data_IF_129285469961
#
_entry.id   IF_129285469961
#
_cell.length_a   1.000
_cell.length_b   1.000
_cell.length_c   1.000
_cell.angle_alpha   90.00
_cell.angle_beta   90.00
_cell.angle_gamma   90.00
#
_symmetry.space_group_name_H-M   'P 1'
#
loop_
_entity.id
_entity.type
_entity.pdbx_description
1 polymer ?
#
# COMPACT_ATOMS: atom_id res chain seq x y z
N UNK A 1 31.66 -8.72 47.09
CA UNK A 1 30.97 -7.63 48.24
C UNK A 1 29.86 -7.74 48.25
N UNK A 2 28.68 -7.82 48.97
CA UNK A 2 26.98 -7.37 48.39
C UNK A 2 26.82 -6.02 48.77
N UNK A 3 25.97 -5.44 48.05
CA UNK A 3 24.69 -4.50 48.63
C UNK A 3 23.71 -4.29 48.15
N UNK A 4 22.14 -5.18 48.55
CA UNK A 4 21.20 -5.02 47.68
C UNK A 4 20.64 -3.60 48.44
N UNK A 5 19.73 -3.16 47.61
CA UNK A 5 18.87 -1.68 48.12
C UNK A 5 17.34 -1.96 47.30
N UNK A 6 16.56 -3.13 48.58
CA UNK A 6 15.45 -2.65 48.24
C UNK A 6 14.61 -1.37 48.87
N UNK A 7 13.70 -1.03 47.84
CA UNK A 7 12.60 0.57 47.87
C UNK A 7 11.46 -0.10 47.82
N UNK A 8 10.67 -0.16 48.80
CA UNK A 8 9.30 -0.03 48.80
C UNK A 8 8.58 1.12 48.71
N UNK A 9 7.71 1.25 47.66
CA UNK A 9 6.70 2.38 47.51
C UNK A 9 5.32 2.38 47.93
N UNK A 10 4.77 2.49 48.78
CA UNK A 10 3.22 2.78 49.11
C UNK A 10 2.16 3.49 48.17
N UNK A 11 1.31 2.39 47.87
CA UNK A 11 -0.07 2.66 46.95
C UNK A 11 -0.67 3.74 48.17
N UNK A 12 -0.98 4.78 47.61
CA UNK A 12 -2.19 6.16 48.14
C UNK A 12 -3.50 5.83 46.78
N UNK A 13 -4.60 5.58 48.13
CA UNK A 13 -6.15 5.36 47.19
C UNK A 13 -6.26 6.86 47.38
N UNK A 14 -6.90 7.74 46.33
CA UNK A 14 -7.55 8.59 46.25
C UNK A 14 -8.96 8.25 45.68
N UNK A 15 -10.05 8.02 46.03
CA UNK A 15 -11.32 8.29 45.97
C UNK A 15 -11.94 9.65 45.53
N UNK A 16 -12.99 9.69 44.46
CA UNK A 16 -13.15 11.10 43.88
C UNK A 16 -14.75 11.02 44.09
N UNK A 17 -15.21 11.75 44.30
CA UNK A 17 -16.91 11.97 44.53
C UNK A 17 -17.17 11.96 43.22
N UNK A 18 -18.75 11.24 42.92
CA UNK A 18 -19.43 11.23 41.98
C UNK A 18 -20.48 12.80 42.11
N UNK A 19 -20.62 13.21 40.18
CA UNK A 19 -21.23 13.97 40.23
C UNK A 19 -22.45 13.70 39.15
N UNK A 20 -23.81 13.43 39.93
CA UNK A 20 -24.93 13.05 39.41
C UNK A 20 -25.37 14.16 38.21
N UNK A 21 -25.60 13.56 36.88
CA UNK A 21 -25.96 14.39 35.80
C UNK A 21 -27.51 13.94 35.52
N UNK A 22 -28.66 15.19 35.67
CA UNK A 22 -29.76 14.84 35.45
C UNK A 22 -30.12 14.53 34.20
N UNK A 23 -30.28 13.65 33.33
CA UNK A 23 -31.28 13.79 32.21
C UNK A 23 -32.39 14.92 32.18
N UNK A 24 -32.08 15.25 31.15
CA UNK A 24 -33.65 16.10 30.94
C UNK A 24 -34.50 15.86 29.67
N UNK A 25 -35.42 15.29 29.72
CA UNK A 25 -36.29 14.60 28.64
C UNK A 25 -36.56 15.24 27.67
N UNK A 26 -36.28 15.31 26.20
CA UNK A 26 -36.37 16.04 24.72
C UNK A 26 -38.18 15.86 24.03
N UNK A 27 -39.25 16.48 24.43
CA UNK A 27 -40.48 16.45 23.67
C UNK A 27 -40.27 16.40 22.20
N UNK A 28 -40.44 15.12 21.59
CA UNK A 28 -40.43 15.17 20.32
C UNK A 28 -41.72 15.71 19.92
N UNK A 29 -42.32 17.31 19.62
CA UNK A 29 -43.77 17.29 18.70
C UNK A 29 -43.39 16.90 17.28
N UNK A 30 -43.71 15.60 16.85
CA UNK A 30 -44.41 15.49 15.11
C UNK A 30 -45.37 16.35 14.71
N UNK A 31 -45.40 17.39 13.83
CA UNK A 31 -46.39 18.25 12.77
C UNK A 31 -46.58 17.38 11.92
N UNK A 32 -47.76 16.60 11.71
CA UNK A 32 -48.30 16.10 10.47
C UNK A 32 -48.94 17.20 9.61
N UNK A 33 -48.63 17.43 8.73
CA UNK A 33 -49.35 18.54 7.50
C UNK A 33 -49.57 17.78 6.17
N UNK A 34 -51.34 17.74 6.48
CA UNK A 34 -52.13 17.26 5.01
C UNK A 34 -52.41 17.88 4.46
N UNK A 35 -51.52 17.81 3.32
CA UNK A 35 -51.72 18.48 2.12
C UNK A 35 -52.98 18.31 0.80
N UNK A 36 -54.05 18.37 1.24
CA UNK A 36 -55.23 18.14 -0.03
C UNK A 36 -54.90 18.49 -1.70
N UNK A 37 -54.38 17.69 -2.53
CA UNK A 37 -54.59 18.23 -3.50
C UNK A 37 -55.99 17.66 -4.80
N UNK A 38 -56.12 18.59 -4.37
CA UNK A 38 -57.62 18.84 -5.43
C UNK A 38 -57.07 18.06 -7.09
N UNK A 39 -57.42 17.14 -7.64
CA UNK A 39 -57.08 16.56 -8.71
C UNK A 39 -57.87 17.35 -9.99
N UNK A 40 -57.15 17.80 -11.12
CA UNK A 40 -57.65 18.41 -11.95
C UNK A 40 -58.05 17.28 -13.15
N UNK A 41 -58.62 16.72 -13.71
CA UNK A 41 -58.53 15.43 -14.75
C UNK A 41 -58.13 16.22 -16.44
N UNK A 42 -56.66 16.14 -16.47
CA UNK A 42 -56.52 16.75 -18.00
C UNK A 42 -55.87 15.52 -18.37
N UNK A 43 -57.01 15.21 -19.46
CA UNK A 43 -56.37 13.82 -20.20
C UNK A 43 -55.14 13.42 -20.54
N UNK A 44 -53.94 13.73 -20.60
CA UNK A 44 -53.01 13.52 -21.56
C UNK A 44 -52.41 11.86 -21.42
N UNK A 45 -52.53 11.76 -22.67
CA UNK A 45 -51.90 9.97 -23.16
C UNK A 45 -50.42 10.16 -23.49
N UNK A 46 -50.12 9.64 -22.32
CA UNK A 46 -48.59 9.42 -21.56
C UNK A 46 -48.36 7.94 -23.04
N UNK A 47 -47.49 8.58 -23.86
CA UNK A 47 -46.49 7.01 -24.22
C UNK A 47 -46.07 6.97 -23.41
N UNK A 48 -45.22 5.24 -23.32
CA UNK A 48 -43.94 4.91 -22.49
C UNK A 48 -42.89 5.34 -23.34
N UNK A 49 -42.36 6.16 -22.61
CA UNK A 49 -41.15 6.23 -22.90
C UNK A 49 -40.32 5.25 -22.80
N UNK A 50 -39.88 3.84 -23.12
CA UNK A 50 -39.22 3.33 -23.44
C UNK A 50 -37.83 3.79 -22.85
N UNK A 51 -37.59 4.27 -21.65
CA UNK A 51 -35.82 4.02 -21.32
C UNK A 51 -35.35 3.21 -21.85
N UNK A 52 -34.30 3.41 -22.13
CA UNK A 52 -32.90 2.31 -22.35
C UNK A 52 -32.71 2.46 -21.34
N UNK A 53 -32.99 1.20 -20.30
CA UNK A 53 -32.04 1.06 -19.58
C UNK A 53 -30.75 0.68 -19.93
N UNK A 54 -29.51 1.01 -19.60
CA UNK A 54 -28.50 0.84 -19.78
C UNK A 54 -27.88 -0.52 -19.11
N UNK A 55 -27.65 -1.22 -19.65
CA UNK A 55 -27.38 -2.45 -19.39
C UNK A 55 -26.21 -1.93 -17.93
N UNK A 56 -26.29 -2.74 -16.97
CA UNK A 56 -25.52 -2.56 -16.36
C UNK A 56 -24.15 -2.89 -16.46
N UNK A 57 -22.98 -2.53 -16.49
CA UNK A 57 -21.50 -3.15 -17.42
C UNK A 57 -21.24 -4.12 -16.08
N UNK A 58 -20.87 -5.14 -16.64
CA UNK A 58 -20.82 -6.19 -15.94
C UNK A 58 -19.50 -6.18 -15.33
N UNK A 59 -19.20 -6.00 -14.34
CA UNK A 59 -18.00 -6.41 -13.02
C UNK A 59 -17.43 -7.30 -14.03
N UNK A 60 -16.04 -7.38 -14.86
CA UNK A 60 -15.14 -8.23 -14.64
C UNK A 60 -14.77 -9.27 -13.78
N UNK A 61 -14.82 -10.60 -14.68
CA UNK A 61 -14.36 -11.61 -13.40
C UNK A 61 -12.44 -11.79 -13.73
N UNK A 62 -12.20 -12.20 -12.72
CA UNK A 62 -10.51 -13.16 -12.78
C UNK A 62 -9.47 -12.45 -13.67
N UNK A 63 -9.81 -10.89 -13.07
CA UNK A 63 -8.32 -10.02 -13.41
C UNK A 63 -7.29 -9.90 -13.22
N UNK A 64 -6.87 -11.29 -12.24
CA UNK A 64 -5.61 -11.78 -11.58
C UNK A 64 -5.21 -12.68 -12.98
N UNK A 65 -6.01 -12.72 -13.84
CA UNK A 65 -5.20 -14.02 -14.87
C UNK A 65 -4.80 -13.04 -15.59
N UNK A 66 -5.34 -11.81 -16.37
CA UNK A 66 -4.66 -11.09 -17.03
C UNK A 66 -5.26 -9.44 -16.63
N UNK A 67 -4.24 -9.14 -15.63
CA UNK A 67 -4.60 -7.65 -15.08
C UNK A 67 -4.64 -6.33 -16.17
N UNK A 68 -4.18 -6.04 -16.82
CA UNK A 68 -4.60 -5.49 -17.98
C UNK A 68 -5.93 -5.50 -18.68
N UNK A 69 -5.96 -6.65 -19.01
CA UNK A 69 -7.86 -6.47 -19.33
C UNK A 69 -8.61 -6.28 -18.59
N UNK A 70 -8.33 -6.02 -17.29
CA UNK A 70 -9.37 -5.45 -16.36
C UNK A 70 -9.20 -4.16 -16.26
N UNK A 71 -7.90 -3.71 -16.42
CA UNK A 71 -7.53 -1.84 -16.53
C UNK A 71 -6.27 -1.87 -15.47
N UNK A 72 -6.25 -2.80 -14.46
CA UNK A 72 -5.05 -3.17 -13.47
C UNK A 72 -3.91 -3.04 -13.89
N UNK A 73 -3.10 -2.99 -13.43
CA UNK A 73 -1.34 -2.73 -14.00
C UNK A 73 -1.02 -4.05 -13.96
N UNK A 74 -0.04 -4.25 -14.93
CA UNK A 74 0.86 -5.62 -14.73
C UNK A 74 2.20 -5.36 -15.52
N UNK A 75 2.88 -6.43 -16.69
CA UNK A 75 4.20 -5.83 -17.35
C UNK A 75 4.57 -5.12 -18.72
N UNK A 76 3.03 -5.39 -18.85
CA UNK A 76 2.52 -4.82 -20.56
C UNK A 76 2.60 -2.97 -20.44
N UNK A 77 2.42 -2.62 -18.61
CA UNK A 77 1.74 -1.28 -18.83
C UNK A 77 2.54 -0.38 -17.56
N UNK A 78 3.56 -1.15 -17.09
CA UNK A 78 4.29 -0.58 -15.51
C UNK A 78 5.62 -0.72 -16.16
N UNK A 79 6.93 -0.32 -15.18
CA UNK A 79 8.15 -0.22 -15.72
C UNK A 79 8.95 0.48 -16.48
N UNK A 80 9.85 0.12 -17.07
CA UNK A 80 10.40 0.51 -18.03
C UNK A 80 10.05 0.41 -19.26
N UNK A 81 10.05 1.21 -20.32
CA UNK A 81 9.69 0.73 -21.44
C UNK A 81 10.43 -0.13 -22.50
N UNK A 82 9.84 -0.91 -22.93
CA UNK A 82 10.31 -1.34 -23.56
C UNK A 82 11.06 -1.57 -24.95
N UNK A 83 11.03 -0.39 -25.50
CA UNK A 83 11.92 1.12 -26.13
C UNK A 83 12.99 1.73 -25.77
N UNK A 84 13.12 2.25 -24.37
CA UNK A 84 13.82 2.91 -23.96
C UNK A 84 15.56 2.17 -23.85
N UNK A 85 16.65 3.30 -24.29
CA UNK A 85 17.72 3.29 -24.37
C UNK A 85 18.27 3.63 -22.95
N UNK A 86 18.69 2.34 -22.77
CA UNK A 86 18.93 2.40 -21.10
C UNK A 86 20.80 3.02 -20.87
N UNK A 87 21.67 3.91 -20.01
CA UNK A 87 22.70 3.97 -19.82
C UNK A 87 23.50 3.22 -18.91
N UNK A 88 24.17 2.44 -19.24
CA UNK A 88 24.61 1.56 -18.21
C UNK A 88 25.39 2.17 -17.09
N UNK A 89 24.80 1.76 -16.17
CA UNK A 89 25.99 2.17 -14.42
C UNK A 89 26.39 1.54 -13.92
N UNK A 90 27.75 1.01 -13.39
CA UNK A 90 28.35 1.58 -13.49
C UNK A 90 29.29 1.78 -15.18
N UNK A 91 29.00 0.95 -15.81
CA UNK A 91 29.98 0.32 -17.12
C UNK A 91 29.99 1.31 -18.01
N UNK A 92 29.38 1.87 -18.31
CA UNK A 92 28.93 3.26 -19.71
C UNK A 92 29.13 4.42 -18.81
N UNK A 93 28.66 4.93 -17.74
CA UNK A 93 28.95 6.27 -17.06
C UNK A 93 29.00 6.00 -15.53
N UNK A 94 29.80 6.81 -14.63
CA UNK A 94 29.77 7.06 -13.15
C UNK A 94 29.51 8.35 -12.73
N UNK A 95 28.94 9.05 -13.35
CA UNK A 95 28.32 10.49 -13.02
C UNK A 95 27.64 10.58 -13.87
N UNK A 96 26.45 11.66 -13.63
CA UNK A 96 25.83 12.17 -14.77
C UNK A 96 24.80 14.00 -14.11
N UNK A 97 23.90 14.65 -14.23
CA UNK A 97 23.44 15.75 -13.85
C UNK A 97 22.42 14.83 -12.45
N UNK A 98 22.87 15.48 -11.46
CA UNK A 98 22.31 15.37 -10.25
C UNK A 98 22.69 13.98 -9.63
N UNK A 99 23.50 13.04 -9.89
CA UNK A 99 24.07 11.58 -9.93
C UNK A 99 25.48 11.69 -9.98
N UNK A 100 25.74 10.38 -8.86
CA UNK A 100 27.57 9.92 -9.24
C UNK A 100 27.12 8.65 -8.63
N UNK A 101 28.13 7.62 -8.83
CA UNK A 101 28.11 6.37 -8.88
C UNK A 101 29.15 6.33 -6.82
N UNK A 102 28.69 5.46 -6.14
CA UNK A 102 29.25 5.25 -5.41
C UNK A 102 30.00 3.42 -5.40
N UNK A 103 31.12 3.50 -4.89
CA UNK A 103 31.64 2.23 -4.93
C UNK A 103 31.53 1.97 -3.44
N UNK A 104 30.48 1.15 -3.07
CA UNK A 104 29.76 0.76 -1.77
C UNK A 104 30.64 -0.60 -1.22
N UNK A 105 30.47 -0.72 -0.02
CA UNK A 105 31.49 -2.26 0.82
C UNK A 105 31.56 -3.40 0.08
N UNK A 106 30.43 -4.02 -0.52
CA UNK A 106 29.54 -4.79 -1.28
C UNK A 106 29.34 -4.84 -2.50
N UNK A 107 28.07 -3.84 -2.52
CA UNK A 107 28.05 -3.59 -4.46
C UNK A 107 27.54 -2.26 -4.04
N UNK A 108 27.76 -2.13 -5.25
CA UNK A 108 27.62 -0.23 -5.95
C UNK A 108 26.27 0.61 -5.70
N UNK A 109 26.22 1.73 -5.85
CA UNK A 109 25.16 2.72 -5.56
C UNK A 109 25.06 3.62 -6.28
N UNK A 110 24.17 4.08 -7.08
CA UNK A 110 23.89 5.55 -7.39
C UNK A 110 23.45 6.66 -6.31
N UNK A 111 24.27 7.63 -5.82
CA UNK A 111 23.83 8.55 -5.07
C UNK A 111 23.30 9.48 -5.64
N UNK A 112 22.31 10.41 -5.34
CA UNK A 112 21.45 11.40 -5.55
C UNK A 112 21.22 12.19 -4.47
N UNK A 113 22.34 13.18 -4.25
CA UNK A 113 22.01 14.10 -3.04
C UNK A 113 21.42 15.87 -3.70
N UNK A 114 21.65 15.95 -4.56
CA UNK A 114 21.13 17.44 -5.58
C UNK A 114 19.73 17.20 -5.61
N UNK A 115 19.13 18.30 -4.65
CA UNK A 115 17.79 18.90 -4.52
C UNK A 115 17.25 18.91 -5.89
N UNK A 116 16.22 18.60 -6.19
CA UNK A 116 15.43 18.89 -7.81
C UNK A 116 15.71 17.76 -9.12
N UNK A 117 16.70 16.97 -8.68
CA UNK A 117 17.82 16.26 -9.76
C UNK A 117 16.83 14.92 -10.79
N UNK A 118 16.78 14.82 -11.70
CA UNK A 118 16.08 14.20 -12.60
C UNK A 118 16.58 12.92 -12.91
N UNK A 119 16.68 11.94 -12.61
CA UNK A 119 17.04 10.61 -12.49
C UNK A 119 16.91 9.63 -13.66
N UNK A 120 16.73 9.67 -15.21
CA UNK A 120 15.89 9.22 -15.86
C UNK A 120 17.30 8.46 -17.07
N UNK A 121 16.51 7.01 -18.01
CA UNK A 121 16.69 6.23 -18.49
C UNK A 121 18.31 5.39 -17.84
N UNK A 122 18.02 5.00 -17.22
CA UNK A 122 19.42 4.38 -16.53
C UNK A 122 19.52 2.46 -16.21
N UNK A 123 20.42 2.51 -16.21
CA UNK A 123 20.29 0.59 -15.85
C UNK A 123 20.99 0.60 -14.99
N UNK A 124 21.13 0.73 -13.84
CA UNK A 124 21.93 0.72 -12.19
C UNK A 124 21.95 -0.50 -12.14
N UNK A 125 23.50 -1.17 -12.11
CA UNK A 125 23.52 -2.30 -11.87
C UNK A 125 24.38 -2.03 -10.06
N UNK A 126 23.36 -2.18 -9.29
CA UNK A 126 23.69 -1.71 -7.57
C UNK A 126 22.20 -1.12 -7.10
N UNK A 127 22.38 -0.79 -6.24
CA UNK A 127 21.59 0.65 -5.74
C UNK A 127 21.30 2.13 -6.02
N UNK A 128 20.32 2.30 -5.72
CA UNK A 128 20.08 4.11 -5.74
C UNK A 128 19.58 4.37 -4.49
N UNK A 129 20.52 5.55 -4.22
CA UNK A 129 20.68 5.91 -2.66
C UNK A 129 19.79 7.63 -2.59
N UNK A 130 18.87 8.26 -2.84
CA UNK A 130 18.44 9.02 -2.76
C UNK A 130 18.35 10.01 -1.45
N UNK A 131 19.34 10.95 -0.74
CA UNK A 131 19.34 11.77 0.16
C UNK A 131 18.72 13.50 -0.21
N UNK A 132 18.30 13.59 -0.97
CA UNK A 132 17.66 14.98 -1.42
C UNK A 132 16.18 14.68 -1.75
N UNK A 133 15.78 16.24 -1.70
CA UNK A 133 14.31 16.10 -2.02
C UNK A 133 14.11 16.76 -3.28
N UNK A 134 12.42 16.74 -3.78
CA UNK A 134 12.28 17.21 -4.63
C UNK A 134 12.76 16.30 -6.08
N UNK A 135 13.14 14.74 -5.71
CA UNK A 135 13.93 14.01 -6.94
C UNK A 135 12.22 13.46 -7.76
N UNK A 136 13.16 13.30 -9.44
CA UNK A 136 12.23 12.80 -10.20
C UNK A 136 13.12 10.86 -10.48
N UNK A 137 12.47 10.12 -10.26
CA UNK A 137 13.40 8.70 -10.67
C UNK A 137 11.98 8.45 -11.99
N UNK A 138 12.55 8.98 -13.29
CA UNK A 138 11.50 7.95 -14.12
C UNK A 138 12.25 7.05 -15.67
N UNK A 139 11.79 6.02 -15.90
CA UNK A 139 11.74 5.44 -16.58
C UNK A 139 13.68 4.33 -15.92
N UNK A 140 13.90 3.94 -15.36
CA UNK A 140 15.44 3.48 -14.32
C UNK A 140 14.84 2.26 -14.43
N UNK A 141 16.29 1.03 -14.40
CA UNK A 141 16.21 -0.17 -14.02
C UNK A 141 16.93 0.39 -12.96
N UNK A 142 16.51 -0.45 -12.39
CA UNK A 142 17.43 -1.03 -10.69
C UNK A 142 18.31 -2.78 -10.36
N UNK A 143 19.15 -3.11 -11.15
CA UNK A 143 19.31 -4.21 -10.46
C UNK A 143 20.26 -4.58 -9.49
N UNK A 144 19.62 -5.20 -8.20
CA UNK A 144 20.60 -4.99 -7.08
C UNK A 144 20.09 -6.66 -6.44
N UNK A 145 20.89 -7.06 -5.38
CA UNK A 145 21.06 -8.51 -4.94
C UNK A 145 21.33 -8.55 -3.26
N UNK A 146 21.27 -9.45 -2.89
CA UNK A 146 21.16 -9.44 -1.26
C UNK A 146 20.59 -8.96 0.11
N UNK A 147 20.57 -8.73 1.21
CA UNK A 147 20.40 -7.75 1.86
C UNK A 147 20.20 -6.47 1.68
N UNK A 148 20.82 -6.14 0.22
CA UNK A 148 20.06 -4.67 0.18
C UNK A 148 19.00 -3.84 -0.19
N UNK A 149 18.88 -2.81 -0.87
CA UNK A 149 17.49 -2.32 -1.13
C UNK A 149 17.64 -1.95 -2.35
N UNK A 150 16.78 -1.36 -3.22
CA UNK A 150 16.38 -0.99 -4.85
C UNK A 150 17.12 0.15 -4.45
N UNK A 151 16.27 1.14 -4.13
CA UNK A 151 15.76 2.24 -4.00
C UNK A 151 16.11 2.56 -2.51
N UNK A 152 16.57 3.41 -1.88
CA UNK A 152 16.62 4.14 -0.45
C UNK A 152 16.40 5.44 -0.74
N UNK A 153 15.41 5.77 0.24
CA UNK A 153 14.67 7.66 0.30
C UNK A 153 15.05 7.51 2.23
N UNK A 154 16.17 8.47 2.19
CA UNK A 154 16.80 9.09 3.69
C UNK A 154 16.55 10.69 3.68
N UNK A 155 15.36 10.78 5.15
CA UNK A 155 15.19 12.04 5.43
C UNK A 155 14.51 13.21 3.62
N UNK A 156 13.63 12.31 2.58
CA UNK A 156 13.94 12.89 2.05
C UNK A 156 12.07 13.54 1.79
N UNK A 157 11.73 14.17 0.98
CA UNK A 157 10.67 15.25 0.72
C UNK A 157 10.22 15.34 -1.06
N UNK A 158 8.72 14.69 -1.06
CA UNK A 158 8.18 14.83 -2.61
C UNK A 158 9.38 14.69 -3.32
N UNK A 159 9.50 12.93 -3.47
CA UNK A 159 10.08 12.35 -4.58
C UNK A 159 9.20 11.15 -4.78
N UNK A 160 9.83 11.36 -6.65
CA UNK A 160 8.85 10.74 -7.68
C UNK A 160 9.84 9.42 -7.74
N UNK A 161 9.14 8.22 -7.94
CA UNK A 161 9.56 6.91 -9.14
C UNK A 161 8.83 6.94 -9.72
N UNK A 162 8.71 6.72 -10.86
CA UNK A 162 7.88 5.79 -11.87
C UNK A 162 8.59 5.10 -12.99
N UNK A 163 7.35 4.81 -13.62
CA UNK A 163 7.89 3.75 -14.63
C UNK A 163 9.17 3.18 -14.76
N UNK A 164 9.52 2.30 -13.45
CA UNK A 164 10.86 1.87 -13.62
C UNK A 164 10.58 0.39 -12.94
N UNK A 165 11.62 -0.33 -13.46
CA UNK A 165 11.95 -1.39 -13.01
C UNK A 165 13.23 -2.23 -11.66
N UNK A 166 12.49 -2.25 -10.72
CA UNK A 166 13.05 -3.24 -9.46
C UNK A 166 13.15 -4.14 -9.24
N UNK A 167 14.60 -4.69 -9.25
CA UNK A 167 14.24 -6.49 -9.25
C UNK A 167 15.94 -6.79 -8.94
N UNK A 168 15.83 -8.42 -8.28
CA UNK A 168 16.89 -8.81 -8.65
C UNK A 168 16.95 -10.00 -10.00
N UNK A 169 18.34 -10.45 -10.31
CA UNK A 169 18.18 -11.53 -11.17
C UNK A 169 17.52 -12.77 -10.29
N UNK A 170 17.68 -12.69 -9.05
CA UNK A 170 17.34 -14.42 -8.26
C UNK A 170 16.04 -13.94 -7.42
N UNK A 171 14.96 -14.99 -7.20
CA UNK A 171 14.29 -14.40 -6.59
C UNK A 171 14.47 -15.67 -5.68
N UNK A 172 15.32 -16.30 -4.72
CA UNK A 172 15.53 -17.35 -3.80
C UNK A 172 17.00 -16.98 -3.12
N UNK A 173 16.64 -17.39 -2.21
CA UNK A 173 18.32 -17.66 -1.55
C UNK A 173 19.04 -15.90 -0.96
N UNK A 174 20.11 -16.00 -0.46
CA UNK A 174 21.02 -14.69 0.16
C UNK A 174 20.84 -13.79 -1.28
N UNK A 175 20.97 -14.02 -2.41
CA UNK A 175 20.92 -13.53 -3.22
C UNK A 175 19.74 -12.81 -4.14
N UNK A 176 18.16 -12.76 -3.45
CA UNK A 176 17.08 -12.25 -4.12
C UNK A 176 17.60 -10.92 -3.17
N UNK A 177 17.16 -9.68 -3.93
CA UNK A 177 16.84 -8.24 -3.05
C UNK A 177 16.24 -8.04 -1.89
N UNK A 178 16.52 -7.55 -0.52
CA UNK A 178 15.73 -7.82 0.48
C UNK A 178 14.49 -6.86 0.60
N UNK A 179 14.21 -5.85 0.06
CA UNK A 179 13.60 -4.89 -0.27
C UNK A 179 13.70 -3.84 -1.93
N UNK A 180 12.71 -3.79 -2.72
CA UNK A 180 12.72 -2.63 -3.84
C UNK A 180 12.65 -1.41 -3.62
N UNK A 181 12.18 -0.88 -2.84
CA UNK A 181 11.88 0.57 -2.23
C UNK A 181 11.51 0.69 -0.81
N UNK A 182 12.39 1.12 -0.53
CA UNK A 182 12.55 1.59 1.13
C UNK A 182 12.74 2.81 1.81
N UNK A 183 11.60 3.63 2.48
CA UNK A 183 11.84 4.77 3.39
C UNK A 183 12.83 4.25 4.58
N UNK A 184 14.03 4.25 4.86
CA UNK A 184 15.00 4.09 5.46
C UNK A 184 15.08 4.40 7.24
N UNK A 185 13.82 5.66 7.51
CA UNK A 185 14.17 5.97 8.64
C UNK A 185 12.50 6.36 8.65
N UNK A 186 11.45 6.12 8.29
CA UNK A 186 10.12 6.27 7.97
C UNK A 186 9.63 7.67 7.87
N UNK A 187 10.35 8.52 7.86
CA UNK A 187 10.23 10.04 7.70
C UNK A 187 10.24 11.09 6.41
N UNK A 188 10.51 10.39 5.27
CA UNK A 188 9.86 10.67 3.64
C UNK A 188 8.56 10.93 3.94
N UNK A 189 8.39 12.68 2.91
CA UNK A 189 6.85 12.52 3.11
C UNK A 189 6.81 13.15 1.41
N UNK A 190 5.58 13.07 1.10
CA UNK A 190 5.12 13.35 -0.03
C UNK A 190 5.81 12.19 -1.60
N UNK A 191 5.88 11.36 -0.83
CA UNK A 191 6.39 10.31 -1.73
C UNK A 191 5.53 9.64 -2.85
N UNK A 192 5.30 9.39 -4.16
CA UNK A 192 4.63 8.98 -4.96
C UNK A 192 5.85 7.92 -5.98
N UNK A 193 4.79 7.17 -5.47
CA UNK A 193 5.56 5.60 -6.23
C UNK A 193 4.48 4.99 -7.12
N UNK A 194 4.86 5.46 -8.70
CA UNK A 194 3.90 5.43 -9.67
C UNK A 194 4.18 4.10 -10.74
N UNK A 195 3.64 3.36 -11.80
CA UNK A 195 3.52 2.41 -12.76
C UNK A 195 4.70 1.94 -12.70
N UNK A 196 5.71 1.73 -11.35
CA UNK A 196 7.04 0.29 -11.48
C UNK A 196 6.32 -0.90 -11.36
N UNK A 197 7.28 -1.57 -11.53
CA UNK A 197 7.28 -3.25 -11.93
C UNK A 197 8.40 -3.76 -10.98
N UNK A 198 7.64 -4.13 -10.28
CA UNK A 198 8.85 -4.87 -9.14
C UNK A 198 8.59 -6.64 -8.53
N UNK A 199 10.59 -7.28 -8.85
CA UNK A 199 10.01 -8.61 -8.79
C UNK A 199 11.34 -8.83 -7.97
N UNK A 200 11.24 -10.25 -8.14
CA UNK A 200 12.05 -10.89 -7.08
C UNK A 200 12.67 -10.31 -6.40
N UNK A 201 12.11 -10.02 -5.13
CA UNK A 201 12.20 -9.00 -3.60
C UNK A 201 11.95 -9.91 -2.34
N UNK A 202 12.19 -9.90 -1.55
CA UNK A 202 11.80 -10.31 -0.41
C UNK A 202 10.40 -9.51 0.00
N UNK A 203 10.74 -7.61 -0.20
CA UNK A 203 9.61 -7.03 0.58
C UNK A 203 10.00 -5.78 -0.90
N UNK A 204 8.36 -5.57 -1.72
CA UNK A 204 8.28 -4.80 -2.56
C UNK A 204 8.67 -3.10 -2.23
N UNK A 205 7.55 -2.89 -1.85
CA UNK A 205 7.56 -1.01 -1.17
C UNK A 205 7.16 -1.15 0.26
N UNK A 206 7.80 -0.59 0.80
CA UNK A 206 8.16 0.02 2.19
C UNK A 206 8.38 1.70 2.72
N UNK A 207 7.18 2.11 2.70
CA UNK A 207 6.87 3.55 3.22
C UNK A 207 5.59 4.22 4.01
N UNK A 208 5.88 4.90 4.79
CA UNK A 208 4.82 5.00 6.06
C UNK A 208 4.13 6.72 5.65
N UNK A 209 4.64 7.11 4.90
CA UNK A 209 3.27 8.60 3.89
C UNK A 209 3.56 8.44 2.72
N UNK A 210 2.92 9.32 1.81
CA UNK A 210 2.81 9.30 0.50
C UNK A 210 1.36 8.44 -0.03
N UNK A 211 1.75 8.35 -1.84
CA UNK A 211 0.90 7.67 -2.31
C UNK A 211 1.53 6.58 -3.21
N UNK A 212 1.13 5.00 -3.35
CA UNK A 212 1.62 4.04 -3.95
C UNK A 212 0.62 3.92 -4.90
N UNK A 213 0.86 3.95 -5.86
CA UNK A 213 -0.24 3.83 -6.96
C UNK A 213 0.27 3.19 -8.41
N UNK A 214 -0.62 2.39 -9.29
CA UNK A 214 -0.48 1.65 -10.50
C UNK A 214 0.83 0.78 -10.38
N UNK A 215 0.79 0.40 -9.43
CA UNK A 215 2.59 -0.72 -9.64
C UNK A 215 1.84 -1.81 -9.82
N UNK A 216 3.05 -2.65 -10.54
CA UNK A 216 2.97 -4.03 -10.30
C UNK A 216 3.98 -4.76 -9.58
N UNK A 217 3.59 -5.37 -8.61
CA UNK A 217 4.59 -5.76 -7.30
C UNK A 217 4.00 -7.30 -7.56
N UNK A 218 5.36 -8.42 -8.18
CA UNK A 218 4.75 -9.80 -7.86
C UNK A 218 6.01 -10.50 -8.31
N UNK A 219 5.74 -12.25 -8.02
CA UNK A 219 6.86 -13.03 -8.05
C UNK A 219 8.13 -12.57 -6.80
N UNK A 220 7.50 -12.50 -5.83
CA UNK A 220 7.85 -12.30 -4.79
C UNK A 220 9.64 -13.24 -4.50
N UNK A 221 10.60 -12.65 -3.92
CA UNK A 221 11.66 -14.01 -3.44
C UNK A 221 11.25 -14.06 -2.36
N UNK A 222 12.15 -15.25 -1.70
CA UNK A 222 12.39 -15.33 -0.11
C UNK A 222 13.87 -15.80 0.02
N UNK A 223 13.99 -15.87 0.93
CA UNK A 223 15.46 -16.17 1.73
C UNK A 223 14.96 -16.46 3.48
N UNK A 224 15.60 -17.63 3.62
CA UNK A 224 14.87 -18.16 5.34
C UNK A 224 15.12 -17.07 6.26
N UNK A 225 14.12 -16.94 7.08
CA UNK A 225 13.75 -15.88 8.08
C UNK A 225 13.47 -14.68 7.20
N UNK A 226 13.16 -14.16 6.01
CA UNK A 226 12.48 -13.51 5.15
C UNK A 226 10.74 -13.15 5.89
N UNK A 227 10.77 -12.19 6.18
CA UNK A 227 8.99 -11.62 6.35
C UNK A 227 8.71 -11.24 4.63
N UNK A 228 8.16 -11.54 4.11
CA UNK A 228 7.64 -11.43 2.50
C UNK A 228 6.56 -10.48 1.71
N UNK A 229 6.42 -9.61 2.16
CA UNK A 229 5.32 -8.44 1.83
C UNK A 229 5.03 -7.78 0.47
N UNK A 230 4.33 -7.70 -0.08
CA UNK A 230 4.52 -7.03 -1.48
C UNK A 230 4.16 -5.41 -1.41
N UNK A 231 3.56 -5.04 -0.04
CA UNK A 231 2.90 -3.46 -0.57
C UNK A 231 2.96 -3.34 1.33
N UNK A 232 3.97 -2.42 2.35
CA UNK A 232 4.00 -2.17 3.35
C UNK A 232 3.94 -1.06 4.54
N UNK A 233 3.77 -1.08 4.97
CA UNK A 233 4.00 0.55 6.05
C UNK A 233 4.58 -0.19 7.73
N UNK A 234 5.36 -0.13 8.53
CA UNK A 234 5.39 -0.45 10.03
C UNK A 234 4.58 0.59 10.82
N UNK A 235 4.31 1.47 10.63
CA UNK A 235 4.03 2.43 11.05
C UNK A 235 3.19 4.14 10.41
N UNK A 236 2.22 5.00 11.02
CA UNK A 236 2.11 6.10 10.12
C UNK A 236 0.98 7.15 11.09
N UNK A 237 1.65 8.39 11.07
CA UNK A 237 0.41 9.24 11.20
C UNK A 237 0.16 10.24 10.14
N UNK A 238 0.90 10.45 9.12
CA UNK A 238 0.35 10.83 7.92
C UNK A 238 -0.25 10.48 7.07
N UNK A 239 -0.79 10.80 6.01
CA UNK A 239 -1.65 10.34 4.61
C UNK A 239 -0.94 9.50 4.27
N UNK A 240 -1.17 8.33 3.88
CA UNK A 240 -0.80 7.03 2.99
C UNK A 240 -2.19 6.57 1.92
N UNK A 241 -1.81 6.46 0.91
CA UNK A 241 -3.10 5.74 0.05
C UNK A 241 -1.82 4.71 -1.07
N UNK A 242 -2.29 3.53 -1.19
CA UNK A 242 -2.37 2.57 -2.01
C UNK A 242 -3.27 2.42 -2.56
N UNK A 243 -2.80 2.66 -3.73
CA UNK A 243 -4.03 3.01 -4.89
C UNK A 243 -3.93 2.14 -6.55
N UNK A 244 -4.72 1.39 -6.77
CA UNK A 244 -4.69 0.92 -7.79
C UNK A 244 -3.49 -0.21 -8.24
N UNK A 245 -2.85 -0.70 -7.49
CA UNK A 245 -2.03 -1.60 -7.56
C UNK A 245 -2.27 -2.98 -7.59
N UNK A 246 -1.61 -3.51 -9.45
CA UNK A 246 -1.37 -5.07 -8.55
C UNK A 246 -0.74 -5.87 -7.68
N UNK A 247 -0.32 -6.34 -6.60
CA UNK A 247 0.13 -6.99 -5.73
C UNK A 247 -0.27 -8.56 -5.71
N UNK A 248 0.74 -8.96 -6.17
CA UNK A 248 1.18 -10.73 -5.93
C UNK A 248 1.72 -11.34 -5.09
N UNK A 249 1.34 -11.98 -4.13
CA UNK A 249 2.61 -12.68 -3.21
C UNK A 249 2.43 -14.23 -3.35
N UNK A 250 3.46 -15.03 -4.34
CA UNK A 250 2.54 -16.07 -3.94
C UNK A 250 3.17 -16.98 -3.06
N UNK A 251 3.82 -16.45 -2.23
CA UNK A 251 4.18 -17.16 -0.78
C UNK A 251 3.40 -17.36 0.22
N UNK A 252 3.65 -18.66 0.94
CA UNK A 252 2.71 -18.27 2.11
C UNK A 252 3.45 -17.48 3.46
N UNK A 253 3.84 -16.12 3.29
CA UNK A 253 4.20 -15.35 3.83
C UNK A 253 3.84 -14.03 3.86
N UNK A 254 3.82 -13.87 5.22
CA UNK A 254 3.46 -12.31 5.72
C UNK A 254 2.26 -11.97 4.94
N UNK A 255 2.27 -10.78 3.78
CA UNK A 255 0.90 -10.38 3.52
C UNK A 255 1.48 -9.78 2.50
N UNK A 256 0.67 -9.61 1.20
CA UNK A 256 0.34 -8.84 -0.18
C UNK A 256 0.25 -7.53 0.27
N UNK A 257 -0.56 -6.74 1.12
CA UNK A 257 -0.56 -5.62 1.62
C UNK A 257 -0.84 -5.91 2.96
N UNK A 258 0.33 -4.82 3.59
CA UNK A 258 0.65 -5.11 4.84
C UNK A 258 0.68 -3.49 5.78
N UNK A 259 -0.21 -3.61 6.68
CA UNK A 259 -0.15 -1.95 7.60
C UNK A 259 0.38 -2.48 8.86
N UNK A 260 1.32 -2.87 9.45
CA UNK A 260 1.96 -3.58 10.55
C UNK A 260 2.01 -2.21 11.36
N UNK A 261 2.58 -2.64 12.86
CA UNK A 261 2.72 -1.26 13.56
C UNK A 261 3.72 -1.86 14.64
N UNK A 262 4.76 -2.07 14.18
CA UNK A 262 6.45 -2.51 14.89
C UNK A 262 6.79 -0.96 15.50
N UNK A 263 6.38 -0.06 15.10
CA UNK A 263 7.33 1.20 15.19
C UNK A 263 5.90 2.38 15.79
N UNK A 264 4.99 1.58 15.77
CA UNK A 264 3.48 2.66 16.65
C UNK A 264 2.49 2.01 15.52
N UNK A 265 1.31 2.73 16.03
CA UNK A 265 0.09 2.40 15.27
C UNK A 265 -0.37 2.89 14.05
N UNK A 266 -1.28 2.97 12.78
CA UNK A 266 -1.39 3.09 11.66
C UNK A 266 -2.73 4.05 12.13
N UNK A 267 -2.73 5.00 11.15
CA UNK A 267 -3.28 6.26 11.06
C UNK A 267 -3.58 6.86 9.60
N UNK A 268 -4.76 7.27 9.21
CA UNK A 268 -4.97 8.08 8.41
C UNK A 268 -4.85 7.45 6.73
N UNK A 269 -4.84 5.76 6.56
CA UNK A 269 -4.48 4.81 5.78
C UNK A 269 -5.61 4.63 4.84
N UNK A 270 -5.37 5.00 3.56
CA UNK A 270 -6.90 4.62 2.28
C UNK A 270 -5.92 3.26 1.41
N UNK A 271 -6.43 2.10 1.44
CA UNK A 271 -6.36 1.11 0.62
C UNK A 271 -7.31 0.54 -0.44
N UNK A 272 -7.28 1.39 -1.64
CA UNK A 272 -8.44 1.14 -2.16
C UNK A 272 -8.15 0.69 -3.98
N UNK A 273 -9.19 0.22 -4.50
CA UNK A 273 -9.18 -0.35 -5.80
C UNK A 273 -7.92 -0.85 -6.58
N UNK A 274 -7.17 -1.83 -5.45
CA UNK A 274 -6.12 -2.65 -5.88
C UNK A 274 -6.57 -4.01 -6.34
N UNK A 275 -5.62 -4.77 -6.86
CA UNK A 275 -6.24 -6.45 -7.35
C UNK A 275 -4.81 -7.15 -6.63
N UNK A 276 -5.11 -7.72 -5.68
CA UNK A 276 -4.37 -8.59 -4.46
C UNK A 276 -4.49 -9.97 -4.50
N UNK A 277 -3.70 -10.78 -4.52
CA UNK A 277 -3.61 -12.53 -4.21
C UNK A 277 -2.50 -12.64 -3.25
N UNK A 278 -1.89 -13.36 -2.72
CA UNK A 278 -1.43 -14.13 -1.56
C UNK A 278 -0.93 -13.72 -0.40
N UNK A 279 -0.08 -13.95 0.16
CA UNK A 279 0.59 -14.18 0.92
C UNK A 279 0.14 -14.97 2.15
N UNK A 280 0.60 -14.58 3.53
CA UNK A 280 -0.71 -15.64 4.51
C UNK A 280 -2.20 -14.88 4.52
N UNK A 281 -2.10 -13.74 4.83
CA UNK A 281 -3.26 -12.64 4.53
C UNK A 281 -2.95 -11.75 2.96
N UNK A 282 -4.22 -11.50 2.55
CA UNK A 282 -4.47 -10.42 1.14
C UNK A 282 -4.10 -9.40 1.77
N UNK A 283 -4.54 -9.22 3.04
CA UNK A 283 -4.46 -7.95 3.39
C UNK A 283 -4.06 -7.41 4.75
N UNK A 284 -3.48 -7.04 5.89
CA UNK A 284 -3.64 -6.80 7.05
C UNK A 284 -3.64 -5.47 7.54
N UNK A 285 -4.81 -5.47 8.05
CA UNK A 285 -5.61 -3.91 8.37
C UNK A 285 -4.88 -2.99 9.63
N UNK A 286 -4.04 -3.84 10.36
CA UNK A 286 -3.03 -3.34 11.37
C UNK A 286 -3.62 -3.38 12.50
N UNK A 287 -4.76 -3.86 12.92
CA UNK A 287 -5.31 -4.30 14.02
C UNK A 287 -4.46 -4.48 15.12
N UNK A 288 -4.20 -4.53 16.15
CA UNK A 288 -3.26 -5.30 17.20
C UNK A 288 -3.81 -5.22 18.52
N UNK A 289 -4.59 -6.65 18.98
CA UNK A 289 -5.30 -6.71 20.24
C UNK A 289 -4.68 -6.20 21.55
N UNK A 290 -4.45 -4.80 22.56
CA UNK A 290 -3.91 -4.77 23.39
C UNK A 290 -2.70 -3.77 22.69
N UNK A 291 -2.47 -3.13 21.59
CA UNK A 291 -1.78 -2.22 21.53
C UNK A 291 -2.69 -0.92 21.21
N UNK A 292 -1.91 -0.13 20.33
CA UNK A 292 -2.69 1.07 20.06
C UNK A 292 -3.61 0.88 19.02
N UNK A 293 -4.82 1.75 18.93
CA UNK A 293 -5.64 1.34 17.78
C UNK A 293 -5.46 2.32 16.78
N UNK A 294 -5.42 1.71 15.63
CA UNK A 294 -5.31 2.63 14.49
C UNK A 294 -6.68 3.20 14.19
N UNK A 295 -6.47 3.95 13.42
CA UNK A 295 -7.83 4.64 13.01
C UNK A 295 -7.66 5.66 11.47
N UNK A 296 -9.00 6.12 10.96
CA UNK A 296 -9.34 6.13 9.83
C UNK A 296 -8.32 5.07 8.26
N UNK A 297 -8.46 3.96 8.87
CA UNK A 297 -8.03 2.98 8.03
C UNK A 297 -9.27 2.49 6.89
N UNK A 298 -8.55 3.04 5.75
CA UNK A 298 -9.87 2.82 4.66
C UNK A 298 -9.63 2.04 3.69
N UNK A 299 -10.19 0.53 3.77
CA UNK A 299 -9.61 -0.52 2.85
C UNK A 299 -11.15 -0.56 1.89
N UNK A 300 -11.20 -0.40 0.61
CA UNK A 300 -12.37 -0.45 0.27
C UNK A 300 -12.23 -0.38 -1.40
N UNK A 301 -13.04 -1.20 -2.13
CA UNK A 301 -12.94 -1.22 -3.66
C UNK A 301 -11.91 -2.58 -3.97
N UNK A 302 -11.19 -3.09 -3.35
CA UNK A 302 -10.06 -3.56 -3.25
C UNK A 302 -10.92 -5.19 -4.52
N UNK A 303 -9.82 -5.89 -5.16
CA UNK A 303 -10.38 -7.12 -5.65
C UNK A 303 -9.51 -7.64 -5.23
N UNK A 304 -9.93 -9.22 -4.43
CA UNK A 304 -9.27 -10.20 -3.05
C UNK A 304 -9.63 -11.43 -4.60
N UNK A 305 -8.18 -11.65 -5.25
CA UNK A 305 -8.17 -13.04 -6.10
C UNK A 305 -7.30 -14.43 -5.44
N UNK A 306 -8.35 -15.58 -5.67
CA UNK A 306 -7.84 -16.94 -5.36
C UNK A 306 -7.12 -17.30 -5.93
N UNK A 307 -5.97 -16.33 -6.27
CA UNK A 307 -5.20 -16.88 -7.60
C UNK A 307 -4.06 -18.11 -7.09
N UNK A 308 -3.76 -17.76 -5.69
CA UNK A 308 -2.31 -18.98 -5.35
C UNK A 308 -3.28 -19.27 -4.05
N UNK A 309 -3.73 -19.12 -3.52
CA UNK A 309 -4.78 -19.61 -2.65
C UNK A 309 -6.26 -19.82 -2.49
N UNK A 310 -7.02 -21.04 -2.25
CA UNK A 310 -8.49 -20.81 -2.09
C UNK A 310 -8.90 -19.69 -1.51
N UNK A 311 -8.77 -19.00 -0.65
CA UNK A 311 -8.57 -18.12 0.40
C UNK A 311 -7.88 -16.75 -0.11
N UNK A 312 -7.23 -16.85 -1.20
CA UNK A 312 -6.81 -15.80 -1.27
C UNK A 312 -5.26 -15.58 -0.84
N UNK A 313 -4.92 -14.95 0.40
CA UNK A 313 -4.03 -15.68 1.28
C UNK A 313 -4.15 -17.05 1.36
N UNK A 314 -2.95 -17.75 2.43
CA UNK A 314 -2.93 -18.95 2.85
C UNK A 314 -3.66 -19.16 3.83
N UNK A 315 -4.15 -18.22 4.77
CA UNK A 315 -4.97 -18.13 5.52
C UNK A 315 -6.10 -17.72 5.54
N UNK A 316 -6.51 -16.74 5.00
CA UNK A 316 -7.59 -15.94 4.59
C UNK A 316 -7.16 -14.62 3.61
N UNK A 317 -8.33 -13.88 3.62
CA UNK A 317 -8.56 -12.68 2.55
C UNK A 317 -7.97 -11.38 3.37
N UNK A 318 -8.23 -11.63 4.64
CA UNK A 318 -7.87 -10.35 5.28
C UNK A 318 -7.16 -10.53 6.95
N UNK A 319 -6.51 -10.58 7.91
CA UNK A 319 -6.56 -10.46 9.14
C UNK A 319 -6.67 -8.74 9.73
N UNK A 320 -6.56 -8.62 11.27
CA UNK A 320 -6.34 -7.71 11.84
C UNK A 320 -7.41 -6.24 11.27
N UNK A 321 -8.06 -6.26 11.19
CA UNK A 321 -9.35 -5.50 10.21
C UNK A 321 -10.21 -4.82 11.50
N UNK A 322 -10.29 -3.87 12.18
CA UNK A 322 -10.80 -3.62 12.91
C UNK A 322 -12.09 -2.47 12.10
N UNK A 323 -12.97 -3.17 11.25
CA UNK A 323 -13.93 -2.18 11.07
C UNK A 323 -14.72 -1.76 11.28
N UNK A 324 -15.29 -0.37 11.32
CA UNK A 324 -16.67 0.20 12.24
C UNK A 324 -16.24 1.25 13.35
N UNK A 325 -14.71 1.00 13.58
CA UNK A 325 -14.39 1.26 14.79
C UNK A 325 -12.82 2.43 14.76
N UNK A 326 -13.29 3.76 15.51
CA UNK A 326 -12.16 5.01 15.28
C UNK A 326 -12.28 5.69 13.86
N UNK A 327 -13.41 5.55 12.98
CA UNK A 327 -13.03 6.08 11.30
C UNK A 327 -12.91 4.98 10.54
N UNK A 328 -12.43 3.62 10.72
CA UNK A 328 -12.12 2.55 10.15
C UNK A 328 -13.26 1.85 8.97
N UNK A 329 -13.00 1.22 7.96
CA UNK A 329 -13.64 1.59 6.91
C UNK A 329 -13.52 -0.05 6.19
N UNK A 330 -14.14 -0.99 6.35
CA UNK A 330 -14.26 -2.22 5.09
C UNK A 330 -15.45 -2.13 4.34
N UNK A 331 -15.12 -1.51 3.11
CA UNK A 331 -16.76 -1.87 2.21
C UNK A 331 -16.49 -1.85 0.44
N UNK A 332 -16.54 -2.21 0.03
CA UNK A 332 -16.97 -2.49 -1.62
C UNK A 332 -15.45 -3.59 -2.05
N UNK A 333 -15.08 -3.85 -1.12
CA UNK A 333 -13.73 -5.20 -1.37
C UNK A 333 -14.82 -6.82 -2.05
N UNK A 334 -14.22 -6.77 -3.08
CA UNK A 334 -15.29 -8.46 -3.52
C UNK A 334 -14.08 -9.59 -4.08
N UNK A 335 -14.21 -10.58 -4.25
CA UNK A 335 -13.66 -11.64 -4.87
C UNK A 335 -13.45 -11.84 -6.04
N UNK A 336 -12.30 -11.61 -6.48
CA UNK A 336 -11.84 -11.30 -8.08
C UNK A 336 -12.91 -12.46 -9.10
N UNK A 337 -12.58 -14.32 -8.65
CA UNK A 337 -13.64 -14.93 -9.57
C UNK A 337 -15.28 -15.05 -9.59
N UNK A 338 -15.32 -14.12 -8.37
CA UNK A 338 -17.20 -13.65 -8.36
C UNK A 338 -18.39 -13.04 -8.50
N UNK A 339 -16.86 -11.48 -8.09
CA UNK A 339 -17.97 -10.29 -7.79
C UNK A 339 -18.59 -10.54 -6.30
N UNK A 340 -18.66 -11.21 -5.74
CA UNK A 340 -19.29 -11.68 -4.34
C UNK A 340 -18.32 -10.71 -3.45
N UNK A 341 -19.71 -9.75 -2.46
CA UNK A 341 -19.01 -9.08 -1.62
C UNK A 341 -17.51 -9.80 -0.62
N UNK A 342 -16.56 -9.12 0.01
CA UNK A 342 -15.71 -10.12 1.33
C UNK A 342 -15.44 -9.25 2.45
N UNK A 343 -16.08 -10.14 3.07
CA UNK A 343 -16.21 -9.65 4.53
C UNK A 343 -14.98 -9.70 5.38
N UNK A 344 -14.86 -8.90 6.24
CA UNK A 344 -13.95 -9.21 7.33
C UNK A 344 -13.91 -10.05 8.10
#
# INVERSE_FOLDING_TARGET
MRRTKTSKTSAATRTAPGRAVKATAATTVTAAMTIALAAAALGATFLPVAGNAAAAASIPLNCAAAPSACGYPDATNTGVSPTATLLSVPAQATSGPGWKWMTGTTDGYVEVATAGAKISNLNIAGGLDISASNVTVSNVQVVNTGNNFGVSLRHTSNVTIQNSSIYSPCNTGPLRLQVAIKDIYGDSTGTVINADNIWNVGAGIQISEGTVENNYVHNLGYNTGDHVDGIFSDAGQAPLTIIHNTVFDQLNQTDAIALFEDFGPQFNVTVTNNLVAGGDYAIYGGFNPGGAVPSNIVITNNRISPLYFPNSGYYGTDAAVDAGVNGNIWSGNIWDNTGQPVTP
#
